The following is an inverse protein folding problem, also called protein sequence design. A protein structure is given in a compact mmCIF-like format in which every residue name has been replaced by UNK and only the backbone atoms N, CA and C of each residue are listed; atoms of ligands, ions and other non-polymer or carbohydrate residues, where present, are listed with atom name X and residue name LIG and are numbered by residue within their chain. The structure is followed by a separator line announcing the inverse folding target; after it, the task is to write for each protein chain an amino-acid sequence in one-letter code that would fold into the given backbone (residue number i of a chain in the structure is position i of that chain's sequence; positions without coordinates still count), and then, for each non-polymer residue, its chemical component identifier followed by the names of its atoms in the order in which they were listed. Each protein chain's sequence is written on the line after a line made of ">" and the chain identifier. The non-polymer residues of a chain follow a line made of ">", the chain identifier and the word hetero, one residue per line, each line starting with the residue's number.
data_IF_520695470937
#
_entry.id   IF_520695470937
#
_cell.length_a   1.000
_cell.length_b   1.000
_cell.length_c   1.000
_cell.angle_alpha   90.00
_cell.angle_beta   90.00
_cell.angle_gamma   90.00
#
_symmetry.space_group_name_H-M   'P 1'
#
loop_
_entity.id
_entity.type
_entity.pdbx_description
1 polymer ?
#
# COMPACT_ATOMS: atom_id res chain seq x y z
N UNK A 1 24.02 0.03 3.30
CA UNK A 1 22.89 -1.30 3.45
C UNK A 1 21.64 -0.61 3.83
N UNK A 2 21.19 -1.47 3.04
CA UNK A 2 19.69 -1.11 3.14
C UNK A 2 19.30 0.07 4.59
N UNK A 3 18.53 0.42 4.26
CA UNK A 3 17.55 1.64 5.32
C UNK A 3 16.54 1.03 6.25
N UNK A 4 15.78 0.30 5.53
CA UNK A 4 14.61 -0.90 6.33
C UNK A 4 14.31 -1.79 5.28
N UNK A 5 13.92 -2.50 6.47
CA UNK A 5 13.66 -4.62 6.15
C UNK A 5 12.04 -4.20 5.57
N UNK A 6 11.66 -5.26 4.02
CA UNK A 6 10.62 -4.82 3.99
C UNK A 6 9.80 -6.43 4.50
N UNK A 7 8.93 -6.30 4.81
CA UNK A 7 8.17 -7.87 5.86
C UNK A 7 6.81 -7.82 5.22
N UNK A 8 6.67 -9.44 4.25
CA UNK A 8 5.87 -9.91 3.86
C UNK A 8 5.11 -11.13 4.63
N UNK A 9 5.15 -12.36 4.42
CA UNK A 9 4.55 -13.70 4.65
C UNK A 9 5.26 -14.29 5.96
N UNK A 10 6.08 -13.25 6.32
CA UNK A 10 6.93 -14.04 8.06
C UNK A 10 5.63 -13.77 8.94
N UNK A 11 4.92 -12.58 8.71
CA UNK A 11 4.03 -12.20 9.85
C UNK A 11 2.58 -12.65 9.52
N UNK A 12 2.65 -13.10 8.35
CA UNK A 12 1.28 -13.38 7.95
C UNK A 12 1.38 -15.20 7.41
N UNK A 13 0.64 -15.91 8.77
CA UNK A 13 0.80 -17.31 8.87
C UNK A 13 -0.17 -17.87 9.09
N UNK A 14 -0.61 -19.07 8.38
CA UNK A 14 -1.96 -20.12 8.56
C UNK A 14 -3.63 -19.24 8.95
N UNK A 15 -3.39 -18.01 8.26
CA UNK A 15 -4.56 -16.93 7.62
C UNK A 15 -4.71 -16.21 9.02
N UNK A 16 -3.04 -16.00 9.46
CA UNK A 16 -3.42 -14.72 10.79
C UNK A 16 -2.05 -13.91 10.77
N UNK A 17 -2.05 -12.84 11.64
CA UNK A 17 -1.24 -12.06 11.84
C UNK A 17 -0.25 -12.93 13.12
N UNK A 18 0.99 -13.11 12.65
CA UNK A 18 1.43 -13.57 13.59
C UNK A 18 2.90 -12.55 14.67
N UNK A 19 1.80 -12.25 15.74
CA UNK A 19 3.14 -11.53 15.97
C UNK A 19 3.59 -11.23 16.77
N UNK A 20 4.57 -12.34 17.56
CA UNK A 20 5.42 -13.08 17.61
C UNK A 20 6.58 -12.90 16.67
N UNK A 21 6.24 -13.04 15.48
CA UNK A 21 7.27 -12.70 14.30
C UNK A 21 7.77 -11.42 14.44
N UNK A 22 6.36 -10.19 14.47
CA UNK A 22 6.51 -8.74 14.32
C UNK A 22 7.56 -8.25 15.18
N UNK A 23 7.30 -9.00 16.61
CA UNK A 23 7.84 -8.30 17.45
C UNK A 23 9.53 -8.56 17.89
N UNK A 24 9.85 -10.21 17.15
CA UNK A 24 11.00 -10.35 17.34
C UNK A 24 11.67 -9.63 15.89
N UNK A 25 11.40 -9.14 15.04
CA UNK A 25 11.94 -7.98 13.94
C UNK A 25 12.11 -7.07 14.94
N UNK A 26 10.93 -6.53 15.27
CA UNK A 26 11.06 -4.85 16.10
C UNK A 26 12.20 -5.13 16.90
N UNK A 27 12.53 -6.03 17.76
CA UNK A 27 13.91 -5.90 18.67
C UNK A 27 15.14 -6.13 17.71
N UNK A 28 14.95 -6.84 16.91
CA UNK A 28 16.15 -7.15 16.05
C UNK A 28 16.79 -5.66 15.35
N UNK A 29 15.48 -5.39 14.43
CA UNK A 29 16.40 -3.85 13.85
C UNK A 29 15.66 -2.52 14.40
N UNK A 30 14.92 -2.17 15.13
CA UNK A 30 13.82 -1.57 15.28
C UNK A 30 12.41 -1.13 14.87
N UNK A 31 11.58 -0.35 14.96
CA UNK A 31 10.36 -0.07 14.19
C UNK A 31 10.51 0.46 13.16
N UNK A 32 11.08 1.69 13.13
CA UNK A 32 11.65 2.69 12.21
C UNK A 32 12.60 2.21 11.17
N UNK A 33 12.71 1.03 11.08
CA UNK A 33 13.58 0.30 9.62
C UNK A 33 12.79 -0.60 9.47
N UNK A 34 11.43 -1.24 9.70
CA UNK A 34 10.64 -1.68 9.51
C UNK A 34 9.00 -1.48 8.31
N UNK A 35 8.85 -1.94 7.25
CA UNK A 35 8.26 -1.61 6.21
C UNK A 35 7.30 -2.87 6.41
N UNK A 36 5.76 -2.64 6.54
CA UNK A 36 5.24 -4.27 6.62
C UNK A 36 4.27 -3.98 5.31
N UNK A 37 4.78 -5.04 4.19
CA UNK A 37 4.06 -5.38 2.93
C UNK A 37 2.36 -5.76 3.53
N UNK A 38 1.31 -5.53 2.55
CA UNK A 38 0.02 -5.86 2.83
C UNK A 38 -0.43 -5.73 1.80
N UNK A 39 -0.37 -7.03 1.09
CA UNK A 39 -1.13 -7.49 -0.01
C UNK A 39 -2.43 -7.46 0.11
N UNK A 40 -3.55 -7.13 -0.45
CA UNK A 40 -5.27 -6.79 -0.18
C UNK A 40 -5.55 -7.71 -1.63
N UNK A 41 -6.76 -7.88 -0.83
CA UNK A 41 -7.90 -8.46 -2.54
C UNK A 41 -8.80 -8.61 -1.54
N UNK A 42 -9.76 -7.83 -2.38
CA UNK A 42 -11.12 -7.79 -2.25
C UNK A 42 -12.19 -9.01 -2.21
N UNK A 43 -12.79 -9.67 -1.16
CA UNK A 43 -13.66 -10.92 -1.17
C UNK A 43 -15.32 -10.47 -0.62
N UNK A 44 -16.40 -10.66 -1.34
CA UNK A 44 -17.91 -10.09 -1.19
C UNK A 44 -17.54 -8.52 -0.67
N UNK A 45 -17.78 -8.12 -0.14
CA UNK A 45 -17.58 -6.64 0.60
C UNK A 45 -16.60 -6.22 1.46
N UNK A 46 -15.73 -6.70 1.22
CA UNK A 46 -14.43 -6.36 2.49
C UNK A 46 -13.63 -6.94 1.90
N UNK A 47 -11.92 -5.55 1.78
CA UNK A 47 -10.90 -6.63 1.57
C UNK A 47 -10.15 -7.21 2.67
N UNK A 48 -9.40 -8.46 1.99
CA UNK A 48 -8.79 -9.23 2.93
C UNK A 48 -7.13 -9.45 2.97
N UNK A 49 -6.01 -9.56 3.83
CA UNK A 49 -5.09 -9.71 3.52
C UNK A 49 -4.80 -11.09 2.71
N UNK A 50 -4.03 -10.87 1.79
CA UNK A 50 -3.61 -12.26 1.15
C UNK A 50 -1.98 -12.86 0.81
N UNK A 51 -1.89 -13.90 0.83
CA UNK A 51 -0.79 -14.63 1.29
C UNK A 51 -0.37 -15.58 0.06
N UNK A 52 1.07 -16.03 -0.50
CA UNK A 52 1.33 -17.13 -1.33
C UNK A 52 0.94 -16.14 -2.87
N UNK A 53 1.55 -15.57 -3.13
CA UNK A 53 1.57 -15.02 -4.63
C UNK A 53 -0.27 -14.66 -4.42
N UNK A 54 -0.62 -13.85 -3.32
CA UNK A 54 -1.93 -13.91 -3.43
C UNK A 54 -3.08 -14.83 -4.27
N UNK A 55 -2.62 -15.68 -3.63
CA UNK A 55 -3.76 -16.94 -3.57
C UNK A 55 -4.23 -17.66 -2.47
N UNK A 56 -3.92 -17.40 -1.37
CA UNK A 56 -4.42 -17.86 0.11
C UNK A 56 -4.93 -16.51 0.47
N UNK A 57 -6.29 -16.68 0.92
CA UNK A 57 -7.23 -15.69 1.61
C UNK A 57 -6.52 -16.25 3.06
N UNK A 58 -6.25 -14.60 3.80
CA UNK A 58 -6.26 -14.46 5.30
C UNK A 58 -7.68 -14.52 5.85
N UNK A 59 -7.49 -14.52 7.16
CA UNK A 59 -8.88 -14.38 7.72
C UNK A 59 -8.66 -12.72 8.40
N UNK A 60 -7.78 -11.98 8.40
CA UNK A 60 -7.29 -10.80 8.67
C UNK A 60 -7.97 -10.28 7.86
N UNK A 61 -9.19 -9.39 8.23
CA UNK A 61 -9.87 -8.42 7.45
C UNK A 61 -8.97 -6.94 7.25
N UNK A 62 -8.74 -6.39 6.35
CA UNK A 62 -7.96 -5.15 6.43
C UNK A 62 -9.55 -3.80 7.26
N UNK A 63 -8.95 -3.18 8.28
CA UNK A 63 -9.73 -2.23 8.82
C UNK A 63 -8.28 -1.68 9.41
N UNK A 64 -9.11 -0.24 9.74
CA UNK A 64 -8.37 0.79 10.58
C UNK A 64 -7.54 0.17 11.73
N UNK A 65 -8.64 -1.03 12.44
CA UNK A 65 -7.85 -1.30 13.78
C UNK A 65 -6.79 -2.14 13.72
N UNK A 66 -6.33 -2.98 12.31
CA UNK A 66 -5.72 -3.65 11.76
C UNK A 66 -3.89 -2.63 11.78
N UNK A 67 -4.63 -1.87 11.26
CA UNK A 67 -3.58 -1.10 10.58
C UNK A 67 -2.82 -0.33 11.75
N UNK A 68 -3.81 0.19 12.72
CA UNK A 68 -3.54 0.84 14.22
C UNK A 68 -2.82 -0.12 14.96
N UNK A 69 -2.80 -1.38 15.05
CA UNK A 69 -2.30 -2.31 15.52
C UNK A 69 -0.70 -2.96 15.19
N UNK A 70 -0.66 -3.01 13.62
CA UNK A 70 0.40 -3.50 13.19
C UNK A 70 1.49 -2.36 12.90
N UNK A 71 1.10 -0.82 13.01
CA UNK A 71 1.36 0.36 13.45
C UNK A 71 2.33 0.07 14.24
N UNK A 72 2.04 0.17 15.23
CA UNK A 72 3.04 0.29 16.95
C UNK A 72 4.56 -0.69 16.52
N UNK A 73 4.59 -1.22 15.44
CA UNK A 73 5.44 -2.45 14.92
C UNK A 73 6.62 -1.89 13.81
N UNK A 74 6.16 -0.84 12.87
CA UNK A 74 6.34 -0.44 11.69
C UNK A 74 6.74 0.70 11.75
N UNK A 75 7.51 1.45 10.91
CA UNK A 75 7.56 2.98 10.37
C UNK A 75 6.85 3.11 9.19
N UNK A 76 6.37 2.36 8.51
CA UNK A 76 5.40 2.74 6.77
C UNK A 76 4.68 1.16 6.53
N UNK A 77 3.79 1.43 6.07
CA UNK A 77 2.86 -0.12 4.56
C UNK A 77 3.63 -0.06 3.97
N UNK A 78 3.81 -0.79 3.07
CA UNK A 78 3.71 -1.04 1.57
C UNK A 78 2.38 -1.53 1.02
N UNK A 79 1.02 -1.08 0.51
CA UNK A 79 -0.05 -1.64 0.49
C UNK A 79 -0.45 -1.64 -1.08
N UNK A 80 -0.49 -3.22 -1.42
CA UNK A 80 -0.80 -3.72 -3.13
C UNK A 80 -1.76 -4.52 -3.01
N UNK A 81 -3.51 -3.60 -4.17
CA UNK A 81 -4.32 -4.06 -4.49
C UNK A 81 -4.36 -5.27 -5.00
N UNK A 82 -4.68 -6.51 -4.81
CA UNK A 82 -4.46 -7.62 -5.63
C UNK A 82 -5.99 -8.02 -6.43
N UNK A 83 -6.25 -7.18 -8.06
CA UNK A 83 -7.26 -8.19 -8.56
C UNK A 83 -6.84 -9.44 -9.21
N UNK A 84 -7.98 -10.39 -9.18
CA UNK A 84 -7.56 -11.36 -10.09
C UNK A 84 -8.41 -11.72 -10.98
N UNK A 85 -8.19 -10.68 -12.24
CA UNK A 85 -8.64 -10.98 -13.51
C UNK A 85 -8.09 -10.62 -14.52
N UNK A 86 -6.79 -10.24 -14.37
CA UNK A 86 -5.91 -10.11 -15.41
C UNK A 86 -6.58 -8.75 -16.17
N UNK A 87 -7.04 -7.63 -15.47
CA UNK A 87 -7.46 -6.67 -15.79
C UNK A 87 -6.37 -5.38 -15.38
N UNK A 88 -5.32 -5.19 -16.26
CA UNK A 88 -4.53 -4.66 -16.40
C UNK A 88 -5.03 -3.08 -16.61
N UNK A 89 -5.97 -2.65 -15.23
CA UNK A 89 -7.03 -1.15 -15.91
C UNK A 89 -7.14 -0.43 -14.48
N UNK A 90 -6.05 0.24 -13.62
CA UNK A 90 -6.11 1.48 -13.25
C UNK A 90 -5.66 0.99 -11.61
N UNK A 91 -5.96 1.93 -10.61
CA UNK A 91 -5.87 1.80 -9.55
C UNK A 91 -7.68 1.51 -8.48
N UNK A 92 -6.68 0.40 -7.74
CA UNK A 92 -8.35 0.03 -7.01
C UNK A 92 -8.46 1.20 -6.02
N UNK A 93 -9.96 1.90 -6.82
CA UNK A 93 -10.29 2.88 -6.38
C UNK A 93 -10.72 2.80 -4.44
N UNK A 94 -11.59 1.68 -4.14
CA UNK A 94 -11.76 1.40 -3.11
C UNK A 94 -11.09 1.13 -1.93
N UNK A 95 -9.54 0.37 -2.44
CA UNK A 95 -9.06 0.46 -1.44
C UNK A 95 -8.32 1.75 -1.26
N UNK A 96 -7.71 2.34 -1.94
CA UNK A 96 -7.38 3.73 -2.10
C UNK A 96 -7.80 4.62 -1.17
N UNK A 97 -9.80 4.52 -1.45
CA UNK A 97 -10.27 5.78 -0.44
C UNK A 97 -10.32 5.26 1.03
N UNK A 98 -10.35 3.55 1.36
CA UNK A 98 -9.96 2.50 2.81
C UNK A 98 -9.11 3.29 3.69
N UNK A 99 -7.41 3.31 2.72
CA UNK A 99 -6.28 3.62 2.76
C UNK A 99 -6.40 4.94 3.88
N UNK A 100 -6.74 5.72 2.39
CA UNK A 100 -6.30 7.58 2.82
C UNK A 100 -7.28 8.25 3.92
N UNK A 101 -8.76 7.17 3.93
CA UNK A 101 -9.48 8.05 5.33
C UNK A 101 -8.44 7.59 6.50
N UNK A 102 -7.72 6.59 6.57
CA UNK A 102 -6.64 6.28 8.09
C UNK A 102 -5.78 7.21 7.94
N UNK A 103 -5.69 7.60 9.24
CA UNK A 103 -4.38 8.89 9.45
C UNK A 103 -3.40 8.48 10.07
N UNK A 104 -2.69 7.33 10.19
CA UNK A 104 -2.00 6.84 11.24
C UNK A 104 -0.48 7.03 10.48
N UNK A 105 0.55 6.06 10.55
CA UNK A 105 1.37 6.22 9.94
C UNK A 105 1.69 6.47 8.50
N UNK A 106 3.24 6.44 7.83
CA UNK A 106 2.74 6.92 6.14
C UNK A 106 2.14 5.19 5.29
N UNK A 107 1.42 5.68 4.80
CA UNK A 107 1.24 4.27 3.51
C UNK A 107 2.03 4.90 1.69
N UNK A 108 2.42 3.60 1.47
CA UNK A 108 2.96 3.70 -0.12
C UNK A 108 2.15 3.00 -0.62
N UNK A 109 1.11 3.01 -1.67
CA UNK A 109 0.12 2.33 -2.28
C UNK A 109 1.19 2.14 -3.67
N UNK A 110 1.13 0.49 -3.74
CA UNK A 110 1.79 -0.06 -5.27
C UNK A 110 0.79 -0.57 -6.08
N UNK A 111 1.12 -0.02 -7.09
CA UNK A 111 0.23 -0.89 -8.36
C UNK A 111 -0.77 0.05 -8.84
N UNK A 112 -1.38 -0.02 -10.19
CA UNK A 112 -2.58 0.52 -10.70
C UNK A 112 -2.05 1.73 -11.69
N UNK A 113 -1.14 2.76 -10.92
CA UNK A 113 -1.22 3.59 -11.75
C UNK A 113 -0.58 3.64 -13.02
N UNK A 114 -1.06 3.70 -14.05
CA UNK A 114 -0.54 3.60 -15.81
C UNK A 114 -0.35 4.98 -16.01
N UNK A 115 -1.06 6.32 -15.74
CA UNK A 115 -0.98 7.59 -16.75
C UNK A 115 -1.26 8.41 -15.93
N UNK A 116 -1.04 9.61 -16.25
CA UNK A 116 -0.99 10.95 -15.07
C UNK A 116 -2.46 11.05 -14.44
N UNK A 117 -3.77 10.55 -15.67
CA UNK A 117 -5.10 10.67 -15.04
C UNK A 117 -5.28 9.53 -14.24
N UNK A 118 -4.75 8.29 -13.99
CA UNK A 118 -5.05 7.26 -12.58
C UNK A 118 -3.83 8.44 -11.49
N UNK A 119 -2.85 8.72 -11.65
CA UNK A 119 -2.19 9.66 -10.68
C UNK A 119 -3.23 11.12 -10.05
N UNK A 120 -3.70 11.58 -10.97
CA UNK A 120 -5.00 12.59 -10.48
C UNK A 120 -5.85 12.19 -9.34
N UNK A 121 -6.16 10.96 -10.51
CA UNK A 121 -7.02 10.24 -9.81
C UNK A 121 -7.60 9.94 -8.45
N UNK A 122 -5.70 9.12 -8.46
CA UNK A 122 -5.31 8.39 -7.01
C UNK A 122 -5.32 9.36 -6.09
N UNK A 123 -4.73 10.74 -6.56
CA UNK A 123 -4.44 11.77 -5.69
C UNK A 123 -5.78 12.36 -4.79
N UNK A 124 -7.08 12.27 -5.91
CA UNK A 124 -8.43 12.92 -5.45
C UNK A 124 -8.69 12.12 -4.30
N UNK A 125 -9.17 10.77 -5.02
CA UNK A 125 -9.36 9.02 -3.67
C UNK A 125 -9.02 9.50 -2.11
N UNK A 126 -7.47 9.36 -2.37
CA UNK A 126 -6.28 9.51 -0.96
C UNK A 126 -6.11 10.86 -0.54
N UNK A 127 -7.16 11.90 -1.19
CA UNK A 127 -7.19 13.06 -0.58
C UNK A 127 -5.04 14.16 -0.65
N UNK A 128 -4.91 13.17 -1.65
CA UNK A 128 -3.26 13.49 -1.48
C UNK A 128 -2.22 12.74 -0.09
N UNK A 129 -2.94 11.95 0.95
CA UNK A 129 -2.21 11.18 1.79
C UNK A 129 -1.95 9.86 1.82
N UNK A 130 -1.72 9.37 0.62
CA UNK A 130 -1.04 8.14 0.45
C UNK A 130 0.28 8.95 -0.54
N UNK A 131 1.25 7.53 -0.23
CA UNK A 131 2.22 7.91 -1.13
C UNK A 131 2.39 6.45 -2.09
N UNK A 132 2.90 6.41 -3.51
CA UNK A 132 2.51 5.47 -4.32
C UNK A 132 3.73 4.96 -5.29
N UNK A 133 4.05 4.14 -5.75
CA UNK A 133 4.98 3.54 -6.54
C UNK A 133 4.40 3.42 -7.84
N UNK A 134 5.18 3.70 -8.48
CA UNK A 134 5.10 3.39 -10.66
C UNK A 134 6.24 2.44 -10.86
N UNK A 135 5.91 1.48 -11.65
CA UNK A 135 6.91 0.65 -12.08
C UNK A 135 7.02 0.49 -13.47
N UNK A 136 5.88 -0.97 -13.87
CA UNK A 136 6.57 -1.10 -15.32
C UNK A 136 5.82 0.13 -15.95
N UNK A 137 5.07 0.82 -16.16
CA UNK A 137 4.50 2.13 -16.98
C UNK A 137 5.21 3.02 -16.93
N UNK A 138 6.25 3.39 -16.28
CA UNK A 138 7.36 4.21 -16.57
C UNK A 138 7.80 4.19 -18.11
N UNK A 139 8.08 5.11 -18.61
CA UNK A 139 9.45 5.21 -19.78
C UNK A 139 10.59 4.92 -19.94
N UNK A 140 10.78 4.61 -18.46
CA UNK A 140 12.57 3.74 -18.36
C UNK A 140 12.07 2.82 -18.00
N UNK A 141 11.02 2.12 -17.51
CA UNK A 141 11.25 0.66 -18.16
C UNK A 141 10.04 0.25 -19.00
N UNK A 142 9.80 0.72 -20.47
CA UNK A 142 9.36 0.81 -21.73
C UNK A 142 8.01 0.85 -21.88
N UNK A 143 7.43 1.60 -20.82
CA UNK A 143 6.08 1.94 -20.39
C UNK A 143 5.93 3.53 -21.30
N UNK A 144 4.28 4.14 -21.00
CA UNK A 144 4.47 5.44 -21.81
C UNK A 144 4.23 6.24 -20.87
N UNK A 145 4.42 6.22 -19.68
CA UNK A 145 4.28 7.04 -18.23
C UNK A 145 5.39 8.48 -18.21
N UNK A 146 5.97 9.39 -18.33
CA UNK A 146 7.40 10.08 -18.69
C UNK A 146 7.78 10.05 -17.12
N UNK A 147 9.41 9.42 -16.79
CA UNK A 147 9.83 9.30 -15.43
C UNK A 147 9.50 10.89 -15.39
N UNK A 148 10.01 11.90 -15.95
CA UNK A 148 10.26 13.13 -15.46
C UNK A 148 8.87 13.87 -15.36
N UNK A 149 8.24 13.61 -15.12
CA UNK A 149 6.81 14.01 -15.00
C UNK A 149 6.30 13.48 -13.75
N UNK A 150 6.26 12.19 -13.45
CA UNK A 150 5.75 11.55 -12.22
C UNK A 150 6.93 11.70 -11.27
N UNK A 151 8.66 12.20 -11.33
CA UNK A 151 9.28 12.47 -10.81
C UNK A 151 8.63 14.13 -10.21
N UNK A 152 7.98 14.85 -10.82
CA UNK A 152 8.09 16.26 -10.16
C UNK A 152 6.36 16.63 -9.79
N UNK A 153 5.83 15.20 -9.67
CA UNK A 153 4.07 15.55 -9.44
C UNK A 153 4.35 16.16 -7.50
N UNK A 154 3.41 16.45 -7.41
CA UNK A 154 2.88 17.15 -6.05
C UNK A 154 1.20 17.40 -5.68
N UNK A 155 0.81 16.83 -6.45
CA UNK A 155 -0.84 16.48 -6.22
C UNK A 155 -1.01 17.89 -6.66
N UNK A 156 -1.87 18.24 -7.92
CA UNK A 156 -3.19 19.46 -7.70
C UNK A 156 -3.32 20.04 -6.52
N UNK A 157 -2.40 21.52 -5.47
CA UNK A 157 -3.13 21.84 -4.62
C UNK A 157 -4.39 22.13 -4.60
N UNK A 158 -5.42 21.47 -3.82
CA UNK A 158 -6.41 21.84 -2.71
C UNK A 158 -6.07 23.03 -2.35
N UNK A 159 -6.57 24.11 -3.30
CA UNK A 159 -6.43 25.65 -2.57
C UNK A 159 -8.17 25.24 -1.87
N UNK A 160 -7.91 25.60 -0.75
CA UNK A 160 -8.63 25.60 0.05
C UNK A 160 -9.01 24.34 1.07
N UNK A 161 -8.84 24.38 2.56
CA UNK A 161 -9.51 24.64 4.01
C UNK A 161 -8.06 24.65 4.54
N UNK A 162 -8.00 26.00 5.19
CA UNK A 162 -7.50 26.29 6.23
C UNK A 162 -8.72 26.21 7.16
N UNK A 163 -8.75 25.17 7.97
CA UNK A 163 -9.29 24.98 9.48
C UNK A 163 -8.50 24.71 10.68
#
# INVERSE_FOLDING_TARGET
>A
GASHVIVTSYIFRDGKIHWENLDKLKKSVGKQRIVVDVSCRKRERAYYIVTDRWQKFTEVKLEERVLDKISQSCDEFLVHGVDVEGKTSGVDEELAGLLGDWSGIPITYAGGIGSMEDLERFFQITGGRLDFTVGSALDLFGGNLPYDRVKGYRGSSCEGSKR
#
